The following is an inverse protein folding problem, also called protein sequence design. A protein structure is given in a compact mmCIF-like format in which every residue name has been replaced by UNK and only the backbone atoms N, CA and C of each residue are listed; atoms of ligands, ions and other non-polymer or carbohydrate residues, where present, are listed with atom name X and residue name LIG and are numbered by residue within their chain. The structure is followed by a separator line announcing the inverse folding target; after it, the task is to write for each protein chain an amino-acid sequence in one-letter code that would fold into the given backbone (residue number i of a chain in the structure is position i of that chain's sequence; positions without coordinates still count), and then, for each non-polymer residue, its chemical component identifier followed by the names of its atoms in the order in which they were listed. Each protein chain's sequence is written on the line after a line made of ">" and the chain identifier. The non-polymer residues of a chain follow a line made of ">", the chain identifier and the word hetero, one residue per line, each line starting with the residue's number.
data_IF_225334963136
#
_entry.id   IF_225334963136
#
_cell.length_a   1.000
_cell.length_b   1.000
_cell.length_c   1.000
_cell.angle_alpha   90.00
_cell.angle_beta   90.00
_cell.angle_gamma   90.00
#
_symmetry.space_group_name_H-M   'P 1'
#
loop_
_entity.id
_entity.type
_entity.pdbx_description
1 polymer ?
#
# COMPACT_ATOMS: atom_id res chain seq x y z
N UNK A 1 -19.93 6.24 -10.60
CA UNK A 1 -19.23 6.90 -12.13
C UNK A 1 -17.68 7.10 -11.55
N UNK A 2 -17.10 6.28 -11.13
CA UNK A 2 -15.61 6.43 -10.37
C UNK A 2 -14.42 6.82 -11.67
N UNK A 3 -13.45 8.16 -11.41
CA UNK A 3 -13.29 9.05 -12.25
C UNK A 3 -12.17 7.72 -12.44
N UNK A 4 -11.65 7.47 -13.84
CA UNK A 4 -10.96 5.98 -13.92
C UNK A 4 -9.44 6.93 -14.50
N UNK A 5 -9.02 7.55 -13.67
CA UNK A 5 -7.38 7.47 -13.46
C UNK A 5 -6.67 6.50 -12.74
N UNK A 6 -6.09 5.98 -14.31
CA UNK A 6 -4.95 4.79 -13.68
C UNK A 6 -4.07 5.31 -12.52
N UNK A 7 -4.03 3.99 -11.70
CA UNK A 7 -3.11 3.92 -10.33
C UNK A 7 -1.80 3.85 -11.01
N UNK A 8 -0.65 5.12 -10.50
CA UNK A 8 0.66 5.03 -11.34
C UNK A 8 1.25 5.79 -9.59
N UNK A 9 2.68 4.87 -9.42
CA UNK A 9 3.61 5.62 -8.74
C UNK A 9 4.74 5.70 -9.16
N UNK A 10 5.43 7.06 -9.05
CA UNK A 10 6.45 7.79 -9.59
C UNK A 10 7.65 7.62 -8.89
N UNK A 11 9.00 8.54 -9.88
CA UNK A 11 10.23 7.99 -9.00
C UNK A 11 10.05 8.95 -8.32
N UNK A 12 9.36 10.32 -8.04
CA UNK A 12 9.37 11.71 -7.31
C UNK A 12 8.40 11.56 -5.92
N UNK A 13 7.97 10.22 -6.11
CA UNK A 13 7.18 9.47 -5.10
C UNK A 13 8.30 9.40 -3.76
N UNK A 14 9.40 8.76 -4.00
CA UNK A 14 10.37 8.76 -3.43
C UNK A 14 11.13 9.85 -2.40
N UNK A 15 11.12 11.39 -3.28
CA UNK A 15 11.77 12.25 -2.64
C UNK A 15 11.14 12.85 -1.67
N UNK A 16 9.56 12.25 -1.11
CA UNK A 16 9.25 12.65 0.34
C UNK A 16 10.19 12.25 1.34
N UNK A 17 10.80 11.13 1.31
CA UNK A 17 11.80 10.44 2.48
C UNK A 17 13.05 11.46 2.46
N UNK A 18 13.38 12.24 1.49
CA UNK A 18 14.04 13.04 1.78
C UNK A 18 14.18 14.49 1.87
N UNK A 19 12.82 14.37 2.55
CA UNK A 19 12.42 16.05 3.15
C UNK A 19 13.28 16.34 4.87
N UNK A 20 14.00 17.34 4.85
CA UNK A 20 14.64 16.87 5.91
C UNK A 20 13.73 17.24 7.28
N UNK A 21 12.45 18.58 7.32
CA UNK A 21 11.70 18.82 8.60
C UNK A 21 10.71 17.54 8.91
N UNK A 22 11.25 16.55 9.66
CA UNK A 22 10.08 15.91 9.88
C UNK A 22 9.00 16.25 9.85
N UNK A 23 8.16 17.22 10.11
CA UNK A 23 6.81 17.71 10.35
C UNK A 23 6.19 18.02 8.95
N UNK A 24 7.08 18.46 8.11
CA UNK A 24 6.60 18.70 6.17
C UNK A 24 6.73 17.78 5.94
N UNK A 25 7.42 16.63 6.35
CA UNK A 25 7.86 14.89 5.86
C UNK A 25 6.56 14.66 5.88
N UNK A 26 6.03 14.70 7.05
CA UNK A 26 4.85 13.58 7.94
C UNK A 26 3.43 14.29 7.25
N UNK A 27 3.51 16.01 7.01
CA UNK A 27 2.08 15.96 6.12
C UNK A 27 2.44 15.78 5.10
N UNK A 28 3.46 15.73 4.25
CA UNK A 28 3.69 15.52 2.70
C UNK A 28 2.82 13.81 2.65
N UNK A 29 3.55 12.68 3.19
CA UNK A 29 2.92 11.75 3.29
C UNK A 29 1.26 11.33 4.09
N UNK A 30 0.84 11.93 4.65
CA UNK A 30 -0.48 12.11 4.80
C UNK A 30 -1.32 13.11 3.61
N UNK A 31 -0.69 14.31 3.12
CA UNK A 31 -2.04 14.78 2.42
C UNK A 31 -1.88 14.24 0.50
N UNK A 32 -0.52 13.84 0.29
CA UNK A 32 -0.29 13.53 -1.06
C UNK A 32 -0.20 11.98 -0.53
N UNK A 33 0.74 11.07 -0.14
CA UNK A 33 0.93 10.06 -0.36
C UNK A 33 0.25 8.87 -0.30
N UNK A 34 0.01 9.19 0.96
CA UNK A 34 -1.08 8.24 1.46
C UNK A 34 -2.84 8.13 1.08
N UNK A 35 -3.22 9.02 0.50
CA UNK A 35 -4.39 9.24 -0.69
C UNK A 35 -4.01 8.27 -1.60
N UNK A 36 -3.14 8.72 -2.23
CA UNK A 36 -2.43 7.05 -3.22
C UNK A 36 -2.54 5.77 -2.69
N UNK A 37 -1.93 5.95 -1.91
CA UNK A 37 -1.65 4.41 -1.22
C UNK A 37 -3.60 3.44 -0.86
N UNK A 38 -4.09 4.64 -0.17
CA UNK A 38 -5.54 4.23 -0.06
C UNK A 38 -6.30 3.53 -0.91
N UNK A 39 -6.06 4.73 -2.12
CA UNK A 39 -6.73 3.98 -3.91
C UNK A 39 -6.61 2.27 -3.89
N UNK A 40 -4.82 2.07 -3.39
CA UNK A 40 -4.08 1.17 -3.52
C UNK A 40 -4.87 0.01 -3.12
N UNK A 41 -5.03 0.17 -1.51
CA UNK A 41 -5.78 -0.66 -0.67
C UNK A 41 -7.17 -0.67 -0.88
N UNK A 42 -8.07 0.28 -1.18
CA UNK A 42 -9.48 0.03 -1.54
C UNK A 42 -9.39 -0.94 -2.96
N UNK A 43 -8.35 -0.97 -3.90
CA UNK A 43 -8.80 -1.82 -5.38
C UNK A 43 -8.11 -3.11 -4.30
N UNK A 44 -7.63 -3.34 -3.52
CA UNK A 44 -7.30 -4.53 -2.91
C UNK A 44 -8.29 -5.05 -2.30
N UNK A 45 -8.88 -4.64 -1.91
CA UNK A 45 -10.15 -4.25 -0.74
C UNK A 45 -11.54 -4.93 -1.12
N UNK A 46 -11.88 -4.76 -2.49
CA UNK A 46 -12.91 -4.88 -3.69
C UNK A 46 -12.76 -5.96 -4.05
N UNK A 47 -11.16 -6.22 -4.20
CA UNK A 47 -10.80 -7.77 -5.61
C UNK A 47 -11.69 -8.97 -3.94
N UNK A 48 -10.73 -8.46 -3.04
CA UNK A 48 -10.87 -9.43 -1.21
C UNK A 48 -12.41 -9.46 -1.35
N UNK A 49 -13.42 -8.67 -1.37
CA UNK A 49 -14.68 -8.66 -1.38
C UNK A 49 -15.23 -10.06 -2.62
N UNK A 50 -14.73 -9.19 -3.83
CA UNK A 50 -15.01 -10.66 -5.06
C UNK A 50 -14.55 -11.85 -4.94
N UNK A 51 -13.40 -11.89 -4.41
CA UNK A 51 -13.04 -13.35 -4.11
C UNK A 51 -13.15 -14.17 -3.58
N UNK A 52 -13.47 -13.63 -2.38
CA UNK A 52 -13.89 -14.38 -0.70
C UNK A 52 -14.99 -14.15 -0.61
N UNK A 53 -16.24 -13.50 -0.98
CA UNK A 53 -17.45 -12.86 -0.76
C UNK A 53 -17.37 -12.09 0.58
N UNK A 54 -16.71 -11.67 1.46
CA UNK A 54 -16.83 -11.17 2.72
C UNK A 54 -16.58 -9.96 2.26
N UNK A 55 -17.31 -9.20 3.18
CA UNK A 55 -17.24 -7.20 3.23
C UNK A 55 -15.70 -6.81 3.94
N UNK A 56 -14.77 -6.55 3.66
CA UNK A 56 -13.42 -6.40 4.21
C UNK A 56 -14.00 -4.90 4.94
N UNK A 57 -14.99 -4.20 4.48
CA UNK A 57 -14.89 -2.72 5.01
C UNK A 57 -15.93 -2.82 6.20
N UNK A 58 -16.77 -3.91 6.52
CA UNK A 58 -17.06 -3.98 7.06
C UNK A 58 -16.74 -4.96 8.69
N UNK A 59 -15.56 -5.46 8.22
CA UNK A 59 -15.00 -6.72 8.89
C UNK A 59 -14.13 -6.09 9.73
N UNK A 60 -12.40 -5.19 8.99
CA UNK A 60 -11.60 -4.66 9.09
C UNK A 60 -11.92 -3.21 9.77
N UNK A 61 -10.79 -2.75 10.01
CA UNK A 61 -9.98 -1.84 10.65
C UNK A 61 -8.50 -1.02 9.76
N UNK A 62 -8.95 0.01 9.64
CA UNK A 62 -7.67 0.61 8.04
C UNK A 62 -6.71 0.89 9.30
N UNK A 63 -5.79 0.98 8.82
CA UNK A 63 -4.16 1.29 9.70
C UNK A 63 -3.15 1.75 8.90
N UNK A 64 -2.55 2.88 9.09
CA UNK A 64 -1.39 3.22 8.44
C UNK A 64 -0.35 4.02 9.24
N UNK A 65 1.07 4.03 8.85
CA UNK A 65 1.79 4.15 10.10
C UNK A 65 2.97 5.45 9.09
N UNK A 66 3.30 6.10 9.33
CA UNK A 66 3.57 7.03 10.03
C UNK A 66 1.73 7.75 10.33
N UNK A 67 1.63 7.98 11.54
CA UNK A 67 0.41 8.77 12.44
C UNK A 67 0.79 10.29 12.02
N UNK A 68 0.44 10.99 11.31
CA UNK A 68 0.41 12.43 12.06
C UNK A 68 -1.18 13.33 12.78
N UNK A 69 -0.74 13.44 13.94
CA UNK A 69 -1.51 13.53 14.82
C UNK A 69 -1.47 15.36 15.61
N UNK A 70 -2.10 16.29 14.95
CA UNK A 70 -2.32 17.90 15.70
C UNK A 70 -1.29 17.84 17.06
N UNK A 71 -1.71 17.16 18.16
CA UNK A 71 -1.45 16.53 19.06
C UNK A 71 -0.42 16.00 19.44
N UNK A 72 0.49 15.58 18.42
CA UNK A 72 1.63 14.26 18.31
C UNK A 72 2.57 15.06 19.87
N UNK A 73 3.17 14.16 20.76
CA UNK A 73 3.93 14.56 21.77
C UNK A 73 5.09 14.34 21.41
N UNK A 74 5.37 13.92 20.09
CA UNK A 74 6.70 14.33 19.36
C UNK A 74 6.41 13.56 17.54
N UNK A 75 7.12 13.86 17.32
CA UNK A 75 7.37 13.25 15.36
C UNK A 75 8.62 12.85 15.51
N UNK A 76 8.63 11.92 14.88
CA UNK A 76 9.81 10.63 14.61
C UNK A 76 9.66 10.29 13.20
N UNK A 77 11.24 10.79 12.47
CA UNK A 77 11.58 10.68 11.45
C UNK A 77 11.06 9.20 10.69
N UNK A 78 10.94 8.90 9.44
CA UNK A 78 10.95 7.31 9.37
C UNK A 78 10.92 7.58 7.78
N UNK A 79 11.52 6.11 7.35
CA UNK A 79 12.13 5.84 6.05
C UNK A 79 11.18 4.56 5.55
N UNK A 80 9.91 4.13 5.86
CA UNK A 80 8.93 3.30 5.98
C UNK A 80 7.48 3.89 5.95
N UNK A 81 6.51 3.58 4.97
CA UNK A 81 5.13 4.05 5.02
C UNK A 81 4.18 2.62 5.20
N UNK A 82 3.33 2.32 5.39
CA UNK A 82 2.77 1.36 5.99
C UNK A 82 1.10 1.17 5.91
N UNK A 83 0.41 1.09 4.85
CA UNK A 83 -1.31 1.35 5.09
C UNK A 83 -1.86 -0.42 4.46
N UNK A 84 -2.97 -0.35 5.53
CA UNK A 84 -3.59 -1.92 5.31
C UNK A 84 -4.66 -2.20 6.03
N UNK A 85 -4.85 -2.99 6.57
CA UNK A 85 -5.89 -3.48 7.48
C UNK A 85 -5.36 -4.43 8.68
N UNK A 86 -6.51 -4.46 9.97
CA UNK A 86 -6.35 -4.92 11.23
C UNK A 86 -7.73 -5.36 11.42
N UNK A 87 -7.80 -5.84 12.29
CA UNK A 87 -8.82 -6.94 13.28
C UNK A 87 -9.59 -5.67 14.03
N UNK A 88 -11.33 -5.22 14.06
CA UNK A 88 -11.97 -4.78 14.64
C UNK A 88 -11.62 -5.31 16.47
N UNK A 89 -11.74 -3.87 16.88
CA UNK A 89 -10.84 -3.83 18.26
C UNK A 89 -12.99 -3.64 18.55
N UNK A 90 -13.31 -5.21 19.53
CA UNK A 90 -14.17 -5.98 20.01
C UNK A 90 -14.36 -5.23 21.31
N UNK A 91 -14.60 -4.01 22.10
CA UNK A 91 -14.66 -3.94 23.21
C UNK A 91 -15.75 -4.25 24.27
N UNK A 92 -16.86 -5.01 23.45
CA UNK A 92 -17.72 -5.82 24.06
C UNK A 92 -17.82 -7.38 23.71
N UNK A 93 -17.26 -7.82 22.78
CA UNK A 93 -16.78 -8.80 23.10
C UNK A 93 -15.28 -9.85 22.81
N UNK A 94 -15.08 -9.91 24.01
CA UNK A 94 -13.00 -9.93 24.29
C UNK A 94 -13.05 -11.53 23.40
N UNK A 95 -11.55 -11.34 22.92
CA UNK A 95 -11.19 -12.28 22.31
C UNK A 95 -10.54 -13.67 22.99
N UNK A 96 -11.04 -14.82 22.57
CA UNK A 96 -10.85 -16.00 23.48
C UNK A 96 -9.01 -16.45 23.31
N UNK A 97 -7.57 -15.50 23.02
CA UNK A 97 -6.29 -15.17 22.92
C UNK A 97 -6.16 -14.88 24.99
N UNK A 98 -5.78 -15.39 25.19
CA UNK A 98 -5.77 -14.54 26.63
C UNK A 98 -3.91 -14.04 26.87
N UNK A 99 -4.21 -13.24 27.53
CA UNK A 99 -2.43 -12.81 27.98
C UNK A 99 -2.24 -13.49 28.99
N UNK A 100 -0.56 -13.10 29.37
CA UNK A 100 0.01 -13.57 30.41
C UNK A 100 -0.53 -13.07 32.03
N UNK A 101 -1.01 -11.69 31.87
CA UNK A 101 -2.10 -11.24 33.29
C UNK A 101 -3.42 -12.02 33.08
N UNK A 102 -3.85 -12.95 32.38
CA UNK A 102 -4.93 -13.74 32.54
C UNK A 102 -6.12 -12.90 31.98
N UNK A 103 -5.91 -11.65 31.54
CA UNK A 103 -7.27 -10.99 30.54
C UNK A 103 -6.75 -11.20 29.01
N UNK A 104 -8.18 -11.19 28.74
CA UNK A 104 -7.88 -11.31 26.94
C UNK A 104 -7.66 -10.06 26.44
N UNK A 105 -7.07 -10.82 24.78
CA UNK A 105 -6.39 -9.46 24.23
C UNK A 105 -7.61 -8.44 23.57
N UNK A 106 -7.09 -7.55 23.11
CA UNK A 106 -8.30 -6.45 22.76
C UNK A 106 -8.26 -5.91 21.71
N UNK A 107 -6.99 -6.15 20.72
CA UNK A 107 -7.30 -6.09 19.20
C UNK A 107 -7.05 -7.33 18.61
N UNK A 108 -6.51 -8.06 17.23
CA UNK A 108 -6.80 -9.50 16.36
C UNK A 108 -4.57 -8.99 16.18
N UNK A 109 -4.32 -10.42 16.67
CA UNK A 109 -2.95 -9.99 16.40
C UNK A 109 -2.16 -10.30 14.98
N UNK A 110 -3.02 -9.82 13.97
CA UNK A 110 -2.36 -9.77 12.63
C UNK A 110 -2.62 -8.71 11.88
N UNK A 111 -1.90 -8.15 10.75
CA UNK A 111 -2.40 -7.13 10.19
C UNK A 111 -1.74 -7.66 8.53
N UNK A 112 -2.93 -7.34 7.70
CA UNK A 112 -1.92 -7.27 6.10
C UNK A 112 -1.55 -5.43 5.45
N UNK A 113 -0.45 -5.82 5.16
CA UNK A 113 0.05 -4.34 4.91
C UNK A 113 0.60 -4.38 4.12
N UNK A 114 0.38 -2.94 2.82
CA UNK A 114 0.97 -2.42 2.11
C UNK A 114 2.16 -1.63 2.55
N UNK A 115 3.21 -2.27 2.01
CA UNK A 115 4.73 -1.31 3.01
C UNK A 115 5.63 -0.96 1.58
N UNK A 116 5.96 0.56 1.87
CA UNK A 116 6.95 1.40 1.42
C UNK A 116 8.24 1.90 1.94
N UNK A 117 9.59 1.82 1.04
CA UNK A 117 10.54 2.37 2.04
C UNK A 117 10.81 3.34 1.01
N UNK A 118 11.98 4.04 1.80
CA UNK A 118 12.36 5.45 1.22
C UNK A 118 13.23 4.97 0.03
N UNK A 119 13.70 3.72 -0.35
CA UNK A 119 13.98 3.30 -1.57
C UNK A 119 13.16 2.70 -2.47
N UNK A 120 11.90 3.28 -2.30
CA UNK A 120 11.05 2.94 -3.52
C UNK A 120 10.38 1.43 -3.26
N UNK A 121 10.83 0.50 -2.73
CA UNK A 121 10.20 -0.73 -2.48
C UNK A 121 9.02 -0.97 -2.15
N UNK A 122 8.41 -1.33 -2.69
CA UNK A 122 6.55 -1.81 -2.67
C UNK A 122 6.70 -3.30 -2.23
N UNK A 123 6.10 -3.39 -1.15
CA UNK A 123 5.38 -4.90 -1.29
C UNK A 123 4.46 -5.12 0.02
N UNK A 124 3.83 -6.52 -0.22
CA UNK A 124 2.29 -6.72 0.32
C UNK A 124 3.19 -7.52 1.33
N UNK A 125 2.77 -7.56 2.61
CA UNK A 125 3.02 -8.58 3.61
C UNK A 125 1.57 -8.89 4.59
N UNK A 126 1.59 -10.05 5.38
CA UNK A 126 1.15 -10.08 6.68
C UNK A 126 2.03 -10.63 8.10
N UNK A 127 1.47 -10.20 8.79
CA UNK A 127 2.64 -10.48 9.98
C UNK A 127 1.63 -11.33 11.14
N UNK A 128 1.33 -12.73 11.43
CA UNK A 128 0.86 -12.99 12.21
C UNK A 128 0.75 -12.94 13.77
N UNK A 129 1.79 -12.36 14.16
CA UNK A 129 2.25 -12.38 15.62
C UNK A 129 2.35 -10.99 16.11
N UNK A 130 1.91 -10.31 16.49
CA UNK A 130 2.08 -8.41 16.88
C UNK A 130 2.18 -8.64 18.32
N UNK A 131 1.82 -9.86 19.09
CA UNK A 131 2.67 -9.51 20.46
C UNK A 131 2.82 -10.55 21.55
N UNK A 132 4.27 -10.82 20.85
CA UNK A 132 4.69 -12.48 21.46
C UNK A 132 4.07 -13.11 22.01
N UNK A 133 3.22 -13.76 21.70
CA UNK A 133 1.99 -15.19 22.53
C UNK A 133 2.39 -16.58 21.79
N UNK A 134 3.43 -16.95 23.10
CA UNK A 134 3.80 -18.57 22.56
C UNK A 134 2.68 -19.83 22.06
N UNK A 135 1.36 -20.04 22.65
CA UNK A 135 0.21 -20.76 22.42
C UNK A 135 -0.25 -20.16 21.29
N UNK A 136 -0.65 -19.05 21.10
CA UNK A 136 -1.27 -18.59 19.82
C UNK A 136 -0.30 -18.99 18.87
N UNK A 137 0.90 -18.74 18.92
CA UNK A 137 1.97 -19.04 17.68
C UNK A 137 1.86 -20.44 17.83
N UNK A 138 1.70 -21.69 18.37
CA UNK A 138 2.26 -23.04 18.16
C UNK A 138 0.52 -23.13 17.82
N UNK A 139 -0.74 -22.57 18.60
CA UNK A 139 -1.78 -22.97 17.14
C UNK A 139 -1.80 -22.38 16.27
N UNK A 140 -1.31 -21.42 15.64
CA UNK A 140 -1.31 -21.18 14.19
C UNK A 140 -0.32 -22.30 12.89
N UNK A 141 0.49 -22.03 13.89
CA UNK A 141 1.24 -23.33 13.15
C UNK A 141 1.20 -24.85 12.80
N UNK A 142 0.51 -25.00 14.23
CA UNK A 142 -0.50 -26.41 14.44
C UNK A 142 -1.50 -26.44 12.76
N UNK A 143 -2.21 -25.03 13.46
CA UNK A 143 -3.05 -25.16 11.79
C UNK A 143 -2.73 -25.02 10.26
N UNK A 144 -1.52 -24.36 10.08
CA UNK A 144 -0.48 -24.53 8.73
C UNK A 144 -0.22 -26.07 8.22
N UNK A 145 0.49 -26.42 9.50
CA UNK A 145 0.98 -27.88 9.05
C UNK A 145 -0.30 -29.57 8.83
N UNK A 146 -1.68 -29.09 9.49
CA UNK A 146 -2.61 -29.69 8.98
C UNK A 146 -3.15 -29.32 7.80
N UNK A 147 -2.93 -28.01 7.44
CA UNK A 147 -3.25 -27.85 5.89
C UNK A 147 -2.26 -27.83 4.71
N UNK A 148 -1.25 -28.20 5.15
CA UNK A 148 0.58 -28.24 4.60
C UNK A 148 -0.18 -27.64 2.93
N UNK A 149 -0.78 -29.10 2.52
CA UNK A 149 -0.42 -28.48 0.52
C UNK A 149 -1.03 -27.35 0.28
N UNK A 150 -2.48 -26.93 0.93
CA UNK A 150 -3.00 -25.78 0.72
C UNK A 150 -2.11 -24.68 1.07
N UNK A 151 -1.60 -24.29 2.29
CA UNK A 151 -0.91 -23.42 2.50
C UNK A 151 0.55 -23.57 1.73
N UNK A 152 1.30 -24.59 1.14
CA UNK A 152 2.03 -24.43 0.01
C UNK A 152 1.60 -24.01 -1.16
N UNK A 153 0.45 -24.31 -1.60
CA UNK A 153 -0.12 -23.68 -3.04
C UNK A 153 -0.87 -22.48 -3.04
N UNK A 154 -0.80 -21.95 -1.79
CA UNK A 154 -1.14 -20.51 -1.45
C UNK A 154 0.08 -19.53 -1.60
N UNK A 155 1.17 -19.79 -1.22
CA UNK A 155 2.82 -19.71 -1.23
C UNK A 155 3.19 -19.34 -2.60
N UNK A 156 3.18 -20.71 -3.47
CA UNK A 156 3.72 -20.72 -4.73
C UNK A 156 2.96 -20.10 -5.70
N UNK A 157 1.59 -20.08 -5.44
CA UNK A 157 0.58 -19.40 -6.31
C UNK A 157 1.04 -17.73 -6.43
N UNK A 158 1.88 -17.06 -5.18
CA UNK A 158 2.29 -15.60 -5.43
C UNK A 158 3.18 -15.47 -5.06
N UNK A 159 3.94 -16.54 -5.12
CA UNK A 159 5.66 -16.28 -5.06
C UNK A 159 5.68 -15.42 -3.90
N UNK A 160 5.40 -16.19 -2.55
CA UNK A 160 5.30 -15.33 -1.30
C UNK A 160 6.64 -16.21 -0.44
N UNK A 161 7.37 -15.43 0.21
CA UNK A 161 8.19 -15.66 0.82
C UNK A 161 7.80 -15.49 2.18
N UNK A 162 8.26 -16.04 3.20
CA UNK A 162 8.30 -16.35 4.59
C UNK A 162 10.04 -15.76 5.14
N UNK A 163 9.69 -14.78 6.20
CA UNK A 163 11.26 -14.46 6.41
C UNK A 163 11.33 -14.61 8.41
N UNK A 164 12.08 -15.36 8.85
CA UNK A 164 12.12 -15.50 10.41
C UNK A 164 12.18 -14.01 11.53
N UNK A 165 11.86 -13.84 12.28
CA UNK A 165 12.81 -12.85 13.31
C UNK A 165 13.67 -13.52 13.66
N UNK A 166 14.54 -14.38 13.56
CA UNK A 166 15.95 -14.41 14.06
C UNK A 166 17.27 -14.10 13.49
N UNK A 167 18.05 -13.54 14.34
CA UNK A 167 19.23 -13.03 13.72
C UNK A 167 20.68 -13.50 12.76
N UNK A 168 19.57 -15.23 12.66
CA UNK A 168 20.06 -16.06 11.69
C UNK A 168 19.49 -16.42 10.34
N UNK A 169 19.72 -15.99 9.24
CA UNK A 169 19.04 -16.41 8.05
C UNK A 169 19.26 -17.84 8.16
N UNK A 170 18.28 -19.04 8.12
CA UNK A 170 18.92 -19.97 7.73
C UNK A 170 17.34 -20.75 6.13
N UNK A 171 17.87 -21.55 6.09
CA UNK A 171 17.38 -22.28 4.67
C UNK A 171 16.87 -23.39 5.11
N UNK A 172 15.77 -23.45 5.76
CA UNK A 172 14.62 -24.35 5.93
C UNK A 172 13.89 -24.60 5.38
N UNK A 173 13.49 -26.41 4.90
CA UNK A 173 12.14 -26.43 4.52
C UNK A 173 10.68 -26.44 5.11
N UNK A 174 9.57 -25.32 4.30
CA UNK A 174 8.95 -25.00 5.18
C UNK A 174 8.13 -26.30 6.35
N UNK A 175 8.20 -27.37 5.99
CA UNK A 175 8.04 -28.06 6.82
C UNK A 175 8.29 -28.38 8.37
N UNK A 176 9.63 -27.97 8.26
CA UNK A 176 10.62 -28.14 8.90
C UNK A 176 10.37 -26.32 10.08
N UNK A 177 10.26 -25.31 9.45
CA UNK A 177 9.73 -23.81 10.00
C UNK A 177 8.49 -24.35 10.66
N UNK A 178 7.52 -24.81 10.17
CA UNK A 178 6.41 -24.88 10.73
C UNK A 178 6.68 -25.85 12.18
N UNK A 179 7.57 -26.68 12.81
CA UNK A 179 7.98 -27.18 14.13
C UNK A 179 8.72 -26.25 14.73
N UNK A 180 9.81 -25.66 14.38
CA UNK A 180 10.63 -24.90 14.79
C UNK A 180 9.71 -23.43 15.50
N UNK A 181 10.82 -22.67 16.79
CA UNK A 181 10.45 -21.41 17.56
C UNK A 181 9.73 -20.34 16.44
N UNK A 182 10.88 -20.60 15.43
CA UNK A 182 10.31 -19.15 14.24
C UNK A 182 9.22 -18.63 14.46
N UNK A 183 9.03 -17.35 14.55
CA UNK A 183 8.11 -16.52 14.32
C UNK A 183 8.38 -16.22 12.84
N UNK A 184 7.28 -15.76 11.84
CA UNK A 184 7.26 -15.37 10.50
C UNK A 184 6.40 -14.30 10.33
N UNK A 185 7.33 -13.74 9.10
CA UNK A 185 6.02 -12.89 8.46
C UNK A 185 5.90 -13.43 6.93
N UNK A 186 5.26 -13.59 6.49
CA UNK A 186 4.95 -13.85 4.95
C UNK A 186 4.50 -12.49 4.05
N UNK A 187 5.32 -12.35 3.44
CA UNK A 187 5.53 -10.57 2.11
C UNK A 187 5.18 -11.30 1.08
N UNK A 188 4.92 -10.77 -0.39
CA UNK A 188 5.20 -10.87 -1.27
C UNK A 188 6.65 -10.56 -1.86
N UNK A 189 6.47 -10.70 -3.44
CA UNK A 189 7.59 -10.20 -4.15
C UNK A 189 7.65 -8.37 -3.63
N UNK A 190 8.87 -8.00 -4.18
CA UNK A 190 8.59 -6.71 -4.36
C UNK A 190 8.76 -5.88 -5.55
N UNK A 191 7.95 -4.97 -5.93
CA UNK A 191 7.84 -4.22 -6.93
C UNK A 191 8.43 -2.57 -6.39
N UNK A 192 9.15 -2.07 -7.72
CA UNK A 192 10.11 -0.54 -7.31
C UNK A 192 9.40 0.88 -7.92
N UNK A 193 9.44 1.68 -7.22
CA UNK A 193 9.64 2.77 -7.89
C UNK A 193 10.23 3.24 -8.96
N UNK A 194 9.25 3.61 -10.23
CA UNK A 194 8.29 4.11 -10.39
C UNK A 194 7.53 2.80 -11.40
N UNK A 195 6.82 2.95 -10.45
CA UNK A 195 5.22 1.94 -10.91
C UNK A 195 4.68 2.75 -12.07
N UNK A 196 4.76 2.53 -13.24
CA UNK A 196 3.85 2.94 -13.96
C UNK A 196 3.53 1.85 -14.64
N UNK A 197 3.60 0.81 -14.42
CA UNK A 197 3.30 -0.38 -15.42
C UNK A 197 1.73 -1.06 -14.85
N UNK A 198 0.82 -0.67 -15.18
CA UNK A 198 -0.56 -1.37 -14.66
C UNK A 198 -0.24 -2.76 -14.05
N UNK A 199 0.17 -3.73 -14.96
CA UNK A 199 0.40 -5.40 -14.48
C UNK A 199 1.25 -5.08 -13.43
N UNK A 200 1.91 -4.01 -12.64
CA UNK A 200 2.15 -4.05 -11.57
C UNK A 200 2.00 -3.62 -10.14
N UNK A 201 1.45 -2.61 -10.76
CA UNK A 201 0.04 -2.57 -9.89
C UNK A 201 -1.05 -3.68 -9.72
N UNK A 202 -1.02 -4.28 -10.37
CA UNK A 202 -2.44 -5.17 -10.71
C UNK A 202 -1.79 -6.33 -9.65
N UNK A 203 -0.22 -6.74 -10.30
CA UNK A 203 0.53 -7.82 -8.88
C UNK A 203 0.55 -7.85 -7.74
N UNK A 204 0.37 -6.18 -7.18
CA UNK A 204 0.32 -5.73 -5.77
C UNK A 204 -0.92 -5.76 -5.31
N UNK A 205 -1.85 -5.78 -5.46
CA UNK A 205 -3.36 -5.79 -5.64
C UNK A 205 -3.62 -7.37 -5.74
N UNK A 206 -3.10 -8.23 -6.52
CA UNK A 206 -3.31 -9.35 -6.27
C UNK A 206 -2.95 -10.28 -5.38
N UNK A 207 -0.99 -9.97 -5.02
CA UNK A 207 -0.60 -10.38 -3.53
C UNK A 207 -1.34 -10.08 -2.01
N UNK A 208 -2.13 -8.58 -2.24
CA UNK A 208 -2.85 -9.08 -1.29
C UNK A 208 -3.88 -9.94 -0.94
N UNK A 209 -4.90 -9.94 -2.33
CA UNK A 209 -5.64 -10.61 -2.05
C UNK A 209 -5.40 -12.19 -1.64
N UNK A 210 -4.05 -12.82 -2.25
CA UNK A 210 -3.56 -14.13 -1.92
C UNK A 210 -2.86 -13.78 -0.57
N UNK A 211 -2.72 -13.44 0.34
CA UNK A 211 -2.05 -12.94 1.56
C UNK A 211 -3.62 -13.02 2.36
N UNK A 212 -4.93 -12.66 2.22
CA UNK A 212 -5.96 -12.89 3.25
C UNK A 212 -6.11 -13.77 2.99
N UNK A 213 -6.53 -14.78 2.97
CA UNK A 213 -6.66 -16.40 3.87
C UNK A 213 -5.80 -16.32 4.86
N UNK A 214 -4.54 -16.21 5.39
CA UNK A 214 -3.81 -15.94 5.70
C UNK A 214 -4.07 -15.24 7.08
N UNK A 215 -4.47 -13.84 7.14
CA UNK A 215 -5.15 -13.07 7.73
C UNK A 215 -6.21 -13.37 8.51
N UNK A 216 -7.03 -14.17 7.92
CA UNK A 216 -7.99 -14.61 8.44
C UNK A 216 -7.98 -15.94 9.18
N UNK A 217 -7.15 -16.47 8.58
CA UNK A 217 -6.87 -17.73 10.03
C UNK A 217 -6.91 -17.24 11.46
N UNK A 218 -5.58 -16.24 11.37
CA UNK A 218 -5.01 -15.46 12.60
C UNK A 218 -6.66 -15.31 13.31
N UNK A 219 -7.20 -14.42 12.17
CA UNK A 219 -8.60 -13.86 13.16
C UNK A 219 -9.12 -14.81 13.54
N UNK A 220 -9.94 -15.91 12.81
CA UNK A 220 -10.48 -16.85 13.03
C UNK A 220 -10.13 -17.68 14.34
N UNK A 221 -8.92 -18.05 14.51
CA UNK A 221 -7.93 -18.99 15.62
C UNK A 221 -7.98 -17.77 16.65
N UNK A 222 -7.54 -16.55 16.59
CA UNK A 222 -7.55 -15.35 17.75
C UNK A 222 -9.59 -15.03 18.31
N UNK A 223 -9.97 -15.55 17.77
CA UNK A 223 -11.75 -15.69 18.05
C UNK A 223 -11.97 -16.85 18.38
N UNK A 224 -11.07 -17.65 17.90
CA UNK A 224 -11.81 -19.87 18.81
C UNK A 224 -12.61 -19.88 18.01
N UNK A 225 -12.77 -19.33 16.59
CA UNK A 225 -13.59 -19.83 15.54
C UNK A 225 -12.87 -20.88 14.76
N UNK A 226 -13.27 -21.92 14.03
CA UNK A 226 -12.18 -22.50 13.26
C UNK A 226 -12.43 -21.78 11.79
N UNK A 227 -11.00 -21.66 11.35
CA UNK A 227 -10.93 -21.10 10.37
C UNK A 227 -11.55 -21.45 8.89
N UNK A 228 -11.98 -20.72 7.57
CA UNK A 228 -12.72 -21.37 6.54
C UNK A 228 -11.18 -21.15 5.27
N UNK A 229 -10.25 -21.92 5.97
CA UNK A 229 -9.22 -21.89 5.00
C UNK A 229 -9.27 -22.88 3.45
N UNK A 230 -9.41 -23.50 3.67
CA UNK A 230 -10.33 -24.76 2.84
C UNK A 230 -11.14 -24.09 1.27
N UNK A 231 -12.27 -23.51 2.24
CA UNK A 231 -13.17 -22.54 1.33
C UNK A 231 -12.77 -21.49 0.96
N UNK A 232 -11.91 -20.81 1.51
CA UNK A 232 -10.74 -19.63 0.89
C UNK A 232 -10.38 -19.96 -0.31
N UNK A 233 -9.29 -21.56 -0.37
CA UNK A 233 -8.58 -21.86 -1.34
C UNK A 233 -9.47 -22.50 -2.58
N UNK A 234 -10.71 -22.57 -2.43
CA UNK A 234 -11.83 -23.21 -3.36
C UNK A 234 -11.83 -21.75 -4.02
N UNK A 235 -12.66 -20.62 -3.26
CA UNK A 235 -13.11 -19.47 -4.09
C UNK A 235 -11.93 -19.13 -4.15
N UNK A 236 -10.41 -18.15 -3.80
CA UNK A 236 -9.39 -18.40 -4.87
C UNK A 236 -9.38 -18.88 -6.19
N UNK A 237 -9.03 -19.96 -6.21
CA UNK A 237 -8.51 -20.81 -7.51
C UNK A 237 -10.26 -20.60 -8.82
N UNK A 238 -11.79 -20.64 -8.16
CA UNK A 238 -12.63 -19.97 -8.68
C UNK A 238 -12.66 -18.77 -9.11
N UNK A 239 -11.83 -17.90 -8.64
CA UNK A 239 -12.17 -16.40 -8.70
C UNK A 239 -10.94 -15.86 -9.88
N UNK A 240 -9.76 -16.67 -9.14
CA UNK A 240 -8.36 -16.62 -10.33
C UNK A 240 -8.99 -16.71 -11.81
N UNK A 241 -9.35 -18.01 -12.08
CA UNK A 241 -9.83 -18.51 -13.28
C UNK A 241 -11.20 -17.53 -14.03
N UNK A 242 -11.36 -16.55 -13.35
CA UNK A 242 -12.57 -15.63 -13.95
C UNK A 242 -12.20 -14.58 -14.02
N UNK A 243 -10.82 -13.74 -13.17
CA UNK A 243 -10.56 -12.37 -12.79
C UNK A 243 -10.00 -12.30 -14.38
N UNK A 244 -10.41 -10.89 -14.36
CA UNK A 244 -10.06 -10.15 -15.54
C UNK A 244 -8.90 -9.80 -15.40
N UNK A 245 -7.41 -9.82 -15.97
CA UNK A 245 -6.03 -9.33 -16.03
C UNK A 245 -6.30 -7.73 -16.43
N UNK A 246 -5.38 -6.87 -16.01
CA UNK A 246 -5.51 -5.31 -17.25
C UNK A 246 -5.13 -5.95 -18.47
N UNK A 247 -5.79 -5.66 -19.20
CA UNK A 247 -5.32 -5.02 -20.66
C UNK A 247 -3.93 -4.49 -20.63
N UNK A 248 -2.51 -5.45 -21.13
CA UNK A 248 -1.06 -4.60 -21.58
C UNK A 248 -1.63 -4.23 -22.64
N UNK A 249 -1.76 -2.71 -23.10
CA UNK A 249 -1.71 -1.83 -24.29
C UNK A 249 -0.09 -1.89 -24.55
N UNK A 250 0.41 -2.85 -25.71
CA UNK A 250 1.88 -2.34 -25.72
C UNK A 250 2.06 -0.80 -25.97
N UNK A 251 2.15 0.12 -25.85
CA UNK A 251 2.80 0.79 -26.79
C UNK A 251 2.93 0.68 -28.27
N UNK A 252 1.72 1.59 -29.17
CA UNK A 252 2.60 1.01 -30.75
C UNK A 252 3.96 1.55 -30.88
N UNK A 253 4.59 0.42 -31.63
CA UNK A 253 6.11 0.61 -32.22
C UNK A 253 5.51 2.31 -33.12
N UNK A 254 5.44 2.82 -32.88
CA UNK A 254 5.77 4.28 -33.57
C UNK A 254 6.99 5.02 -32.59
N UNK A 255 7.92 4.80 -32.91
CA UNK A 255 9.08 5.76 -32.88
C UNK A 255 8.57 6.59 -32.04
N UNK A 256 8.10 7.34 -30.57
CA UNK A 256 8.03 8.62 -30.21
C UNK A 256 9.52 8.97 -30.24
N UNK A 257 9.87 9.83 -31.47
CA UNK A 257 11.03 10.75 -31.19
C UNK A 257 10.58 11.76 -29.51
N UNK A 258 10.92 10.77 -28.60
CA UNK A 258 11.29 11.07 -26.81
C UNK A 258 12.02 12.37 -27.07
N UNK A 259 11.55 13.66 -27.02
CA UNK A 259 12.39 15.09 -26.90
C UNK A 259 13.06 14.35 -25.69
N UNK A 260 14.35 14.86 -25.32
CA UNK A 260 15.63 14.76 -24.46
C UNK A 260 14.94 14.61 -23.34
N UNK A 261 14.59 13.36 -22.65
CA UNK A 261 13.97 13.75 -21.22
C UNK A 261 14.74 14.67 -20.19
N UNK A 262 15.48 15.53 -20.46
CA UNK A 262 16.35 16.23 -19.59
C UNK A 262 14.99 17.54 -19.05
N UNK A 263 14.29 17.74 -20.14
CA UNK A 263 13.15 18.39 -19.48
C UNK A 263 12.15 17.92 -18.06
N UNK A 264 12.27 16.89 -17.76
CA UNK A 264 11.53 16.25 -15.90
C UNK A 264 12.75 16.25 -15.02
N UNK A 265 13.99 17.24 -15.66
CA UNK A 265 14.57 17.55 -14.32
C UNK A 265 13.71 18.11 -12.75
N UNK A 266 14.03 17.17 -11.84
CA UNK A 266 12.80 17.50 -10.79
C UNK A 266 12.78 18.46 -10.13
N UNK A 267 11.60 19.16 -9.52
CA UNK A 267 11.48 20.70 -8.74
C UNK A 267 11.90 20.15 -7.60
N UNK A 268 12.94 20.42 -6.79
CA UNK A 268 13.53 20.48 -5.65
C UNK A 268 12.38 19.91 -4.65
N UNK A 269 12.74 18.59 -3.83
CA UNK A 269 11.97 17.96 -2.97
C UNK A 269 11.20 19.25 -1.84
N UNK A 270 11.59 20.36 -1.57
CA UNK A 270 11.43 21.29 -0.94
C UNK A 270 10.41 22.07 -1.02
N UNK A 271 10.81 22.61 -2.45
CA UNK A 271 10.02 23.52 -3.32
C UNK A 271 8.88 22.94 -3.81
N UNK A 272 8.85 21.88 -4.65
CA UNK A 272 7.64 20.90 -4.60
C UNK A 272 6.54 20.63 -3.25
N UNK A 273 6.91 20.65 -2.37
CA UNK A 273 5.93 20.24 -0.99
C UNK A 273 5.72 22.31 -1.34
N UNK A 274 6.16 22.82 -1.30
CA UNK A 274 5.97 24.34 -1.07
C UNK A 274 4.92 24.95 -1.84
N UNK A 275 4.85 24.46 -3.16
CA UNK A 275 3.77 24.42 -4.60
C UNK A 275 2.62 23.90 -3.73
N UNK A 276 2.42 22.86 -3.23
CA UNK A 276 1.76 21.76 -3.09
C UNK A 276 0.46 22.22 -1.92
N UNK A 277 1.45 22.45 -0.94
CA UNK A 277 1.21 23.03 0.50
C UNK A 277 0.43 24.46 0.65
N UNK A 278 1.03 25.49 -0.74
CA UNK A 278 0.53 27.02 -1.08
C UNK A 278 -1.05 26.44 -1.54
N UNK A 279 -1.72 25.71 -2.58
CA UNK A 279 -2.18 25.20 -2.77
C UNK A 279 -3.06 24.60 -2.36
N UNK A 280 -3.33 24.49 -1.21
CA UNK A 280 -3.86 23.30 -0.03
C UNK A 280 -4.18 21.71 -0.46
N UNK A 281 -3.31 21.20 -0.92
CA UNK A 281 -3.22 20.17 -1.27
C UNK A 281 -4.37 19.79 -2.92
N UNK A 282 -4.59 20.70 -4.03
CA UNK A 282 -5.97 21.24 -4.59
C UNK A 282 -5.47 21.49 -5.55
N UNK A 283 -5.75 20.50 -7.19
CA UNK A 283 -5.86 21.17 -8.49
C UNK A 283 -6.22 22.72 -8.43
N UNK A 284 -5.29 23.39 -8.80
CA UNK A 284 -5.72 24.72 -9.27
C UNK A 284 -6.90 25.18 -10.58
N UNK A 285 -6.70 24.13 -11.44
CA UNK A 285 -8.01 24.30 -12.44
C UNK A 285 -8.89 23.54 -11.99
N UNK A 286 -9.31 22.35 -11.85
CA UNK A 286 -10.46 21.66 -11.38
C UNK A 286 -11.19 21.62 -9.73
N UNK A 287 -10.13 22.43 -8.54
CA UNK A 287 -10.51 22.08 -7.57
C UNK A 287 -10.75 20.67 -6.55
N UNK A 288 -10.06 19.66 -7.38
CA UNK A 288 -9.95 18.83 -6.76
C UNK A 288 -9.00 18.33 -5.70
N UNK A 289 -8.98 17.42 -4.94
CA UNK A 289 -7.81 18.03 -3.68
C UNK A 289 -7.77 15.78 -3.95
N UNK A 290 -6.43 15.90 -3.41
CA UNK A 290 -6.11 14.80 -3.39
C UNK A 290 -6.38 13.99 -2.18
N UNK A 291 -7.07 14.36 -0.99
CA UNK A 291 -7.29 14.28 -0.03
C UNK A 291 -8.84 13.36 -0.34
N UNK A 292 -9.93 14.45 -0.57
CA UNK A 292 -11.25 13.98 -0.96
C UNK A 292 -11.40 13.02 -2.25
N UNK A 293 -11.12 13.86 -3.21
CA UNK A 293 -11.32 13.12 -4.58
C UNK A 293 -10.21 12.14 -4.63
N UNK A 294 -8.90 11.54 -4.40
CA UNK A 294 -8.36 10.62 -4.65
C UNK A 294 -7.48 10.89 -5.81
N UNK A 295 -6.96 12.20 -6.11
CA UNK A 295 -6.83 12.65 -7.74
C UNK A 295 -5.43 12.47 -7.16
N UNK A 296 -4.46 12.16 -8.21
CA UNK A 296 -2.78 12.25 -8.15
C UNK A 296 -2.68 14.15 -8.62
N UNK A 297 -1.60 14.42 -8.00
CA UNK A 297 -1.50 15.72 -8.18
C UNK A 297 0.09 16.19 -8.76
N UNK A 298 0.16 16.90 -9.42
CA UNK A 298 1.57 17.44 -10.21
C UNK A 298 1.87 19.05 -9.53
N UNK A 299 3.11 19.06 -9.50
CA UNK A 299 3.71 20.51 -9.81
C UNK A 299 3.53 20.93 -11.17
N UNK A 300 3.28 21.60 -11.72
CA UNK A 300 3.24 22.16 -12.66
C UNK A 300 3.90 23.61 -13.25
N UNK A 301 4.56 23.84 -14.19
CA UNK A 301 5.24 25.45 -14.78
C UNK A 301 3.94 25.83 -15.12
N UNK A 302 3.88 27.42 -15.21
CA UNK A 302 2.87 28.08 -15.78
C UNK A 302 3.59 28.63 -16.82
N UNK A 303 4.27 29.17 -17.05
CA UNK A 303 5.12 29.12 -18.14
C UNK A 303 5.98 27.74 -18.53
N UNK A 304 5.68 26.95 -19.10
CA UNK A 304 6.19 25.81 -19.26
C UNK A 304 7.94 25.57 -19.94
N UNK A 305 8.47 25.18 -19.12
CA UNK A 305 10.08 24.60 -19.34
C UNK A 305 10.67 24.58 -20.58
N UNK A 306 10.01 24.28 -21.68
CA UNK A 306 10.29 24.16 -22.68
C UNK A 306 10.27 25.14 -23.32
N UNK A 307 9.34 26.06 -23.20
CA UNK A 307 9.22 27.68 -23.69
C UNK A 307 9.84 28.57 -22.62
N UNK A 308 11.32 28.38 -21.95
CA UNK A 308 11.77 29.04 -21.30
C UNK A 308 11.87 29.10 -19.44
N UNK A 309 10.59 28.67 -18.99
CA UNK A 309 9.85 28.66 -17.88
C UNK A 309 11.15 28.51 -16.89
N UNK A 310 11.03 28.78 -15.84
CA UNK A 310 11.46 28.66 -14.52
C UNK A 310 11.40 27.71 -13.64
N UNK A 311 12.25 27.04 -12.63
CA UNK A 311 11.95 26.18 -11.53
C UNK A 311 11.86 27.29 -10.18
N UNK A 312 10.68 28.53 -10.17
CA UNK A 312 10.63 29.73 -9.08
C UNK A 312 9.13 29.42 -8.70
N UNK A 313 9.02 29.73 -7.71
CA UNK A 313 7.76 29.54 -6.76
C UNK A 313 6.49 29.99 -7.08
N UNK A 314 7.14 31.19 -8.06
CA UNK A 314 5.71 32.32 -8.53
C UNK A 314 5.18 31.53 -9.85
N UNK A 315 6.15 30.84 -10.59
CA UNK A 315 6.04 30.37 -12.10
C UNK A 315 5.74 28.43 -12.18
N UNK A 316 5.17 28.21 -10.51
CA UNK A 316 4.90 26.69 -10.16
C UNK A 316 3.20 26.65 -9.82
N UNK A 317 2.69 25.73 -10.18
CA UNK A 317 1.30 25.68 -9.62
C UNK A 317 0.79 23.81 -9.53
N UNK A 318 -0.17 24.05 -8.77
CA UNK A 318 -0.77 22.39 -8.40
C UNK A 318 -1.56 22.23 -9.43
N UNK A 319 -1.67 20.95 -10.30
CA UNK A 319 -2.29 20.63 -11.14
C UNK A 319 -2.93 19.14 -10.94
N UNK A 320 -3.79 18.46 -11.06
CA UNK A 320 -4.17 16.67 -11.31
C UNK A 320 -3.48 16.25 -12.36
N UNK A 321 -3.26 15.17 -13.12
CA UNK A 321 -2.71 14.54 -13.97
C UNK A 321 -4.05 14.72 -15.36
N UNK A 322 -5.09 14.95 -15.39
CA UNK A 322 -5.96 15.32 -16.46
C UNK A 322 -5.85 17.00 -16.96
N UNK A 323 -5.64 17.61 -15.66
CA UNK A 323 -5.52 19.13 -15.95
C UNK A 323 -4.37 19.21 -16.47
N UNK A 324 -3.01 18.79 -16.03
CA UNK A 324 -1.78 19.19 -16.48
C UNK A 324 -1.65 18.36 -17.90
N UNK A 325 -2.00 17.62 -18.49
CA UNK A 325 -1.75 16.44 -19.51
C UNK A 325 -3.00 17.83 -20.66
N UNK A 326 -4.21 18.22 -20.28
CA UNK A 326 -4.77 19.05 -21.01
C UNK A 326 -4.20 20.47 -21.47
N UNK A 327 -3.41 20.94 -20.09
CA UNK A 327 -2.66 22.15 -20.28
C UNK A 327 -1.59 22.25 -21.52
N UNK A 328 -0.51 21.20 -21.05
CA UNK A 328 0.26 20.44 -21.35
C UNK A 328 1.76 21.84 -21.91
N UNK A 329 2.30 22.10 -22.86
CA UNK A 329 3.11 22.94 -23.42
C UNK A 329 2.21 23.73 -23.73
N UNK A 330 0.95 24.00 -24.07
CA UNK A 330 -0.07 24.68 -24.99
C UNK A 330 -0.29 25.63 -24.51
N UNK A 331 -0.44 25.99 -23.12
CA UNK A 331 -1.04 27.08 -21.98
C UNK A 331 -0.15 27.68 -21.03
N UNK A 332 -0.05 29.02 -21.05
CA UNK A 332 1.05 29.31 -20.06
C UNK A 332 -0.20 30.26 -18.76
N UNK A 333 -1.40 30.05 -18.78
CA UNK A 333 -2.36 30.17 -17.91
C UNK A 333 -2.16 30.14 -16.38
N UNK A 334 -1.88 31.03 -15.13
CA UNK A 334 -2.16 31.22 -14.24
C UNK A 334 -3.24 30.80 -13.17
N UNK A 335 -3.62 29.43 -12.86
CA UNK A 335 -4.89 28.60 -12.85
C UNK A 335 -5.18 28.64 -11.37
N UNK A 336 -4.09 29.51 -10.59
CA UNK A 336 -3.79 29.78 -9.20
C UNK A 336 -5.54 30.25 -8.45
N UNK A 337 -5.88 31.09 -9.60
CA UNK A 337 -7.15 32.33 -8.76
C UNK A 337 -8.23 31.12 -8.39
#
# INVERSE_FOLDING_TARGET
>A
MTSSEALIFEARDTEIFSIPDTKTKLNTLQNYFFPRLKRLLDEALLQVKEAYHIDPFEKYNFIYSPSHRKEAKSNRDTDLVLIGVSGRRHFDRQLKVIREDGKPYAFHPASAIFQVTNAGRMSVSVRPFNWWDDDYFWKLKKYFRQNYDEFTALLNQGNLSYTSHTDQIQLAPLKQMLRDEYFFEIQSSAVYLPVANPMAIDQLILDFVLLFPILDICYSLAEGVKPKFPEHVQALSTWLATRKQPVFLKPDDQEIQMPELDSYRFVRAGLWYQVLARDNWTCCSCRRSAKEHGIVLHVDHIQPRSLGGKDEIENLQTLCLKCNIGKSNKDSTDLRS
#
